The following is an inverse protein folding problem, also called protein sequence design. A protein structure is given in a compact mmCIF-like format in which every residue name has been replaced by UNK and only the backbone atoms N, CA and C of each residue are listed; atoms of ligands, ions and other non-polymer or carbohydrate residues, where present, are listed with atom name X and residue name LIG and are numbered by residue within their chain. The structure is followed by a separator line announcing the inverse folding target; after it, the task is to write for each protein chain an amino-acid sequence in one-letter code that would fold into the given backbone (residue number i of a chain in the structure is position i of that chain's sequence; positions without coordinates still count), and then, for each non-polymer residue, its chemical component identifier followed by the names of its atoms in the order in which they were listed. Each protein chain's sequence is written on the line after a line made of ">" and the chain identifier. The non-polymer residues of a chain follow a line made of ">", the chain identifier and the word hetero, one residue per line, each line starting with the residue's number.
data_IF_407750310889
#
_entry.id   IF_407750310889
#
_cell.length_a   1.000
_cell.length_b   1.000
_cell.length_c   1.000
_cell.angle_alpha   90.00
_cell.angle_beta   90.00
_cell.angle_gamma   90.00
#
_symmetry.space_group_name_H-M   'P 1'
#
loop_
_entity.id
_entity.type
_entity.pdbx_description
1 polymer ?
#
# COMPACT_ATOMS: atom_id res chain seq x y z
N UNK A 1 -18.83 5.61 -9.56
CA UNK A 1 -18.50 4.54 -8.80
C UNK A 1 -18.53 4.50 -7.70
N UNK A 2 -18.70 3.53 -6.95
CA UNK A 2 -18.67 3.29 -5.28
C UNK A 2 -17.04 3.84 -5.31
N UNK A 3 -16.72 4.32 -3.71
CA UNK A 3 -15.44 4.98 -3.28
C UNK A 3 -14.80 3.92 -2.10
N UNK A 4 -13.75 3.40 -2.48
CA UNK A 4 -13.03 2.94 -1.47
C UNK A 4 -12.77 3.76 -0.18
N UNK A 5 -11.77 4.99 -0.88
CA UNK A 5 -11.71 5.58 0.21
C UNK A 5 -12.27 7.48 -0.07
N UNK A 6 -12.82 8.00 0.87
CA UNK A 6 -13.13 9.31 1.01
C UNK A 6 -12.10 10.04 1.99
N UNK A 7 -11.42 11.46 1.42
CA UNK A 7 -11.35 12.29 2.29
C UNK A 7 -11.42 13.28 2.28
N UNK A 8 -12.46 13.77 3.13
CA UNK A 8 -12.93 15.46 2.99
C UNK A 8 -12.39 16.83 3.92
N UNK A 9 -12.06 17.63 3.37
CA UNK A 9 -11.61 18.85 4.05
C UNK A 9 -10.50 18.16 5.56
N UNK A 10 -9.59 17.05 4.63
CA UNK A 10 -9.03 16.68 6.25
C UNK A 10 -7.80 17.56 6.63
N UNK A 11 -7.91 17.79 7.67
CA UNK A 11 -6.68 18.56 8.63
C UNK A 11 -5.80 17.68 9.55
N UNK A 12 -5.01 17.34 9.49
CA UNK A 12 -4.01 16.93 10.69
C UNK A 12 -2.63 17.01 11.33
N UNK A 13 -2.27 16.91 12.61
CA UNK A 13 -1.20 17.49 12.94
C UNK A 13 -0.54 16.72 14.35
N UNK A 14 0.29 15.81 14.18
CA UNK A 14 1.06 15.04 15.65
C UNK A 14 1.24 16.14 16.73
N UNK A 15 1.53 17.96 16.62
CA UNK A 15 1.56 18.15 17.53
C UNK A 15 0.70 19.65 17.34
N UNK A 16 0.39 19.92 18.83
CA UNK A 16 -0.80 21.89 18.62
C UNK A 16 0.39 22.64 17.90
N UNK A 17 -0.45 22.97 17.47
CA UNK A 17 0.67 24.03 16.09
C UNK A 17 1.20 23.42 14.94
N UNK A 18 1.62 22.53 14.48
CA UNK A 18 2.49 21.71 13.36
C UNK A 18 1.46 20.82 12.64
N UNK A 19 0.99 21.37 11.74
CA UNK A 19 -0.19 20.89 10.42
C UNK A 19 0.48 20.20 9.46
N UNK A 20 0.47 18.73 9.65
CA UNK A 20 1.00 17.95 8.50
C UNK A 20 0.79 17.70 7.29
N UNK A 21 -0.84 17.54 7.40
CA UNK A 21 -1.83 17.82 6.44
C UNK A 21 -2.90 18.78 7.09
N UNK A 22 -3.70 20.18 5.53
CA UNK A 22 -4.38 20.95 5.68
C UNK A 22 -4.94 20.75 4.69
N UNK A 23 -6.46 20.99 4.51
CA UNK A 23 -7.72 20.76 3.80
C UNK A 23 -7.50 19.61 2.61
N UNK A 24 -6.89 18.72 2.97
CA UNK A 24 -7.05 17.42 2.25
C UNK A 24 -8.83 16.82 1.54
N UNK A 25 -9.16 16.96 -0.03
CA UNK A 25 -9.97 16.41 -0.10
C UNK A 25 -9.46 15.59 -1.45
N UNK A 26 -9.16 13.96 -1.47
CA UNK A 26 -9.46 12.69 -1.86
C UNK A 26 -9.97 11.61 -1.75
N UNK A 27 -10.68 11.10 -3.01
CA UNK A 27 -11.80 10.22 -3.66
C UNK A 27 -11.21 8.84 -4.28
N UNK A 28 -10.91 7.47 -3.55
CA UNK A 28 -10.34 6.80 -4.19
C UNK A 28 -11.45 5.44 -4.91
N UNK A 29 -12.02 5.65 -5.99
CA UNK A 29 -12.81 4.68 -6.69
C UNK A 29 -12.96 2.96 -6.39
N UNK A 30 -13.58 1.97 -6.14
CA UNK A 30 -13.37 0.80 -6.05
C UNK A 30 -12.74 0.12 -7.33
N UNK A 31 -11.21 -0.39 -7.39
CA UNK A 31 -11.02 -0.98 -8.77
C UNK A 31 -9.45 0.34 -9.35
N UNK A 32 -9.52 1.49 -8.66
CA UNK A 32 -8.53 2.11 -9.13
C UNK A 32 -7.20 2.01 -8.49
N UNK A 33 -6.41 1.91 -9.66
CA UNK A 33 -4.68 1.90 -9.44
C UNK A 33 -4.46 3.52 -9.32
N UNK A 34 -4.11 4.19 -8.32
CA UNK A 34 -3.80 5.28 -7.87
C UNK A 34 -2.24 5.09 -7.39
N UNK A 35 -1.59 6.26 -7.81
CA UNK A 35 -0.31 6.23 -7.09
C UNK A 35 -0.26 8.21 -6.11
N UNK A 36 0.16 7.89 -4.81
CA UNK A 36 0.07 9.35 -3.85
C UNK A 36 1.78 9.29 -4.01
N UNK A 37 2.00 10.48 -4.44
CA UNK A 37 3.50 11.07 -4.88
C UNK A 37 3.77 12.32 -3.74
N UNK A 38 5.52 12.59 -3.70
CA UNK A 38 5.86 13.87 -2.97
C UNK A 38 6.66 13.71 -2.13
N UNK A 39 7.14 14.98 -1.68
CA UNK A 39 8.37 14.69 -1.08
C UNK A 39 8.60 14.04 0.35
N UNK A 40 9.76 14.06 0.86
CA UNK A 40 10.25 13.25 2.32
C UNK A 40 9.44 14.32 3.19
N UNK A 41 8.17 13.98 3.86
CA UNK A 41 7.61 14.27 5.22
C UNK A 41 6.68 15.49 4.46
N UNK A 42 6.25 15.43 3.54
CA UNK A 42 4.88 16.09 2.58
C UNK A 42 3.74 15.50 3.21
N UNK A 43 3.50 14.60 4.32
CA UNK A 43 2.14 13.91 4.74
C UNK A 43 2.03 12.51 3.84
N UNK A 44 2.70 11.90 3.21
CA UNK A 44 1.83 10.66 2.39
C UNK A 44 1.59 9.91 3.02
N UNK A 45 2.69 9.24 4.19
CA UNK A 45 2.08 8.20 5.24
C UNK A 45 1.12 8.67 6.26
N UNK A 46 1.12 9.98 6.67
CA UNK A 46 0.38 10.28 7.16
C UNK A 46 -1.35 10.27 6.32
N UNK A 47 -1.28 10.88 5.67
CA UNK A 47 -2.56 10.86 4.42
C UNK A 47 -2.90 9.08 4.36
N UNK A 48 -2.32 7.79 4.45
CA UNK A 48 -2.35 6.77 4.71
C UNK A 48 -3.27 6.09 5.82
N UNK A 49 -2.12 6.72 6.85
CA UNK A 49 -2.32 6.19 8.34
C UNK A 49 -4.16 7.07 8.28
N UNK A 50 -4.74 7.81 7.75
CA UNK A 50 -5.91 8.62 7.91
C UNK A 50 -6.48 8.00 7.43
N UNK A 51 -6.71 7.75 5.51
CA UNK A 51 -7.04 7.17 5.08
C UNK A 51 -7.76 5.31 5.47
N UNK A 52 -6.50 4.78 5.80
CA UNK A 52 -6.97 3.63 6.83
C UNK A 52 -7.36 3.21 8.52
N UNK A 53 -7.72 4.64 8.76
CA UNK A 53 -8.12 4.93 10.10
C UNK A 53 -7.61 4.63 11.11
N UNK A 54 -6.45 4.60 11.32
CA UNK A 54 -5.46 4.16 12.07
C UNK A 54 -4.61 5.68 12.69
N UNK A 55 -5.35 6.27 12.12
CA UNK A 55 -5.21 8.42 12.55
C UNK A 55 -6.40 8.59 12.66
N UNK A 56 -7.07 9.33 13.45
CA UNK A 56 -8.17 10.31 13.50
C UNK A 56 -7.95 11.82 12.67
N UNK A 57 -8.70 11.84 12.15
CA UNK A 57 -8.16 13.80 11.53
C UNK A 57 -8.55 14.43 12.54
N UNK A 58 -7.70 15.84 12.67
CA UNK A 58 -8.20 16.56 13.37
C UNK A 58 -8.91 17.30 12.96
N UNK A 59 -9.69 17.56 11.69
CA UNK A 59 -10.74 18.62 10.94
C UNK A 59 -11.06 17.61 9.53
N UNK A 60 -11.96 18.13 9.64
CA UNK A 60 -12.89 17.11 8.06
C UNK A 60 -13.15 15.56 8.54
N UNK A 61 -12.87 14.78 7.50
CA UNK A 61 -13.66 13.30 7.43
C UNK A 61 -13.01 12.20 6.85
N UNK A 62 -12.43 11.49 7.22
CA UNK A 62 -12.20 9.88 6.56
C UNK A 62 -12.95 8.45 6.11
N UNK A 63 -13.47 8.69 5.31
CA UNK A 63 -14.42 7.30 5.00
C UNK A 63 -13.29 5.84 3.97
N UNK A 64 -13.84 4.91 4.69
CA UNK A 64 -13.30 3.72 3.95
C UNK A 64 -14.71 2.82 3.66
N UNK A 65 -14.87 2.88 2.21
CA UNK A 65 -16.18 2.00 1.97
C UNK A 65 -17.66 2.39 2.38
N UNK A 66 -17.35 4.13 2.60
CA UNK A 66 -18.92 4.99 3.24
C UNK A 66 -18.60 4.74 4.58
N UNK A 67 -17.65 4.03 5.22
CA UNK A 67 -17.82 4.20 6.53
C UNK A 67 -16.84 4.72 7.25
N UNK A 68 -17.03 5.33 8.77
CA UNK A 68 -15.64 6.37 9.54
C UNK A 68 -14.38 4.84 9.01
N UNK A 69 -13.44 5.90 8.95
CA UNK A 69 -12.03 4.98 8.24
C UNK A 69 -11.74 4.35 9.92
N UNK A 70 -12.04 5.48 10.74
CA UNK A 70 -11.58 4.66 12.25
C UNK A 70 -12.32 3.34 13.24
N UNK A 71 -13.23 3.26 12.53
CA UNK A 71 -14.44 2.46 12.84
C UNK A 71 -14.89 1.76 11.64
N UNK A 72 -14.47 1.71 10.94
CA UNK A 72 -14.07 0.19 9.99
C UNK A 72 -14.64 -0.88 10.24
N UNK A 73 -15.23 -2.02 10.07
CA UNK A 73 -15.45 -3.42 10.54
C UNK A 73 -14.58 -4.06 9.85
N UNK A 74 -14.66 -4.10 8.38
CA UNK A 74 -14.25 -5.04 7.56
C UNK A 74 -12.68 -4.75 7.65
N UNK A 75 -11.78 -4.75 8.66
CA UNK A 75 -10.43 -4.69 8.39
C UNK A 75 -9.65 -5.31 7.66
N UNK A 76 -9.91 -7.13 8.00
CA UNK A 76 -9.49 -8.48 7.16
C UNK A 76 -9.40 -7.82 5.19
N UNK A 77 -10.04 -6.96 4.82
CA UNK A 77 -10.23 -6.47 3.39
C UNK A 77 -9.73 -6.03 2.89
N UNK A 78 -8.42 -5.11 3.95
CA UNK A 78 -7.44 -3.83 3.87
C UNK A 78 -6.11 -5.03 3.72
N UNK A 79 -5.20 -4.80 2.27
CA UNK A 79 -3.87 -5.63 2.66
C UNK A 79 -3.32 -3.78 2.96
N UNK A 80 -2.35 -4.11 3.90
CA UNK A 80 -1.82 -2.93 4.01
C UNK A 80 0.01 -3.07 4.55
N UNK A 81 0.73 -2.79 3.19
CA UNK A 81 2.60 -2.49 3.51
C UNK A 81 2.33 -1.35 3.98
N UNK A 82 3.19 -1.17 5.43
CA UNK A 82 3.79 -0.20 5.88
C UNK A 82 5.61 0.12 5.23
N UNK A 83 6.03 1.16 5.04
CA UNK A 83 6.86 1.65 4.88
C UNK A 83 8.07 0.67 6.01
N UNK A 84 9.55 -0.16 5.17
CA UNK A 84 9.85 -1.05 6.06
C UNK A 84 10.89 -0.13 6.97
N UNK A 85 10.31 -0.56 8.09
CA UNK A 85 12.07 -0.23 9.52
C UNK A 85 12.45 -1.71 9.40
N UNK A 86 13.49 -1.49 8.91
CA UNK A 86 14.76 -2.73 8.87
C UNK A 86 14.08 -4.45 9.63
N UNK A 87 14.33 -5.45 8.61
CA UNK A 87 13.85 -6.51 9.16
C UNK A 87 14.33 -7.18 10.48
N UNK A 88 15.45 -6.47 11.63
CA UNK A 88 16.10 -6.41 12.53
C UNK A 88 15.79 -7.72 13.31
N UNK A 89 14.10 -8.05 13.26
CA UNK A 89 13.84 -8.62 14.63
C UNK A 89 12.94 -9.71 14.04
N UNK A 90 13.27 -10.32 13.04
CA UNK A 90 12.34 -11.27 12.81
C UNK A 90 12.88 -12.59 13.10
N UNK A 91 11.91 -13.42 14.02
CA UNK A 91 12.53 -14.52 14.34
C UNK A 91 12.60 -15.67 12.97
N UNK A 92 13.37 -16.67 12.65
CA UNK A 92 13.36 -17.37 11.55
C UNK A 92 12.44 -17.88 11.02
N UNK A 93 11.67 -17.28 9.71
CA UNK A 93 10.09 -17.62 9.64
C UNK A 93 10.73 -17.61 8.14
N UNK A 94 9.93 -18.58 7.24
CA UNK A 94 10.00 -19.25 5.82
C UNK A 94 8.59 -17.96 5.19
N UNK A 95 8.85 -18.28 4.07
CA UNK A 95 8.04 -16.98 2.80
C UNK A 95 6.71 -17.89 3.34
N UNK A 96 6.48 -19.39 3.31
CA UNK A 96 5.07 -19.58 3.63
C UNK A 96 4.61 -18.93 5.06
N UNK A 97 5.09 -19.56 6.05
CA UNK A 97 4.81 -18.70 7.84
C UNK A 97 4.47 -17.11 7.32
N UNK A 98 4.91 -16.44 6.49
CA UNK A 98 5.20 -14.77 6.78
C UNK A 98 3.65 -14.84 5.95
N UNK A 99 3.47 -15.53 5.12
CA UNK A 99 2.08 -15.31 4.07
C UNK A 99 0.92 -15.70 5.12
N UNK A 100 1.05 -17.24 5.43
CA UNK A 100 0.11 -17.71 6.43
C UNK A 100 -0.27 -16.85 7.55
N UNK A 101 0.46 -15.63 8.06
CA UNK A 101 0.24 -14.65 9.04
C UNK A 101 -1.31 -14.35 8.67
N UNK A 102 -0.86 -13.89 7.04
CA UNK A 102 -1.84 -12.91 6.49
C UNK A 102 -3.18 -13.61 7.22
N UNK A 103 -3.43 -14.59 6.88
CA UNK A 103 -4.57 -15.60 7.04
C UNK A 103 -5.03 -15.70 8.61
N UNK A 104 -4.55 -15.68 9.24
CA UNK A 104 -4.69 -15.69 10.81
C UNK A 104 -5.41 -14.23 11.25
N UNK A 105 -5.17 -13.19 10.86
CA UNK A 105 -5.40 -12.01 10.86
C UNK A 105 -6.89 -11.67 10.42
N UNK A 106 -7.33 -13.08 9.36
CA UNK A 106 -8.57 -12.96 8.71
C UNK A 106 -9.62 -14.38 9.34
N UNK A 107 -9.27 -15.24 9.99
CA UNK A 107 -9.70 -16.48 10.17
C UNK A 107 -9.87 -16.76 11.61
N UNK A 108 -9.15 -15.74 12.75
CA UNK A 108 -8.69 -15.85 14.35
C UNK A 108 -7.85 -16.73 14.65
N UNK A 109 -7.59 -16.34 15.94
CA UNK A 109 -6.24 -17.05 16.52
C UNK A 109 -5.99 -18.27 17.18
N UNK A 110 -7.24 -18.48 16.83
CA UNK A 110 -7.00 -20.17 17.60
C UNK A 110 -7.89 -21.78 17.09
N UNK A 111 -6.59 -22.60 16.43
CA UNK A 111 -6.76 -24.03 15.75
C UNK A 111 -5.84 -23.97 14.63
N UNK A 112 -6.00 -25.16 13.98
CA UNK A 112 -5.20 -25.81 12.69
C UNK A 112 -5.56 -24.99 11.85
N UNK A 113 -4.89 -24.40 11.11
CA UNK A 113 -4.94 -23.85 9.48
C UNK A 113 -6.10 -24.34 8.60
N UNK A 114 -7.36 -23.96 8.48
CA UNK A 114 -8.11 -25.02 7.58
C UNK A 114 -7.30 -25.01 6.53
N UNK A 115 -8.05 -26.43 5.42
CA UNK A 115 -7.47 -26.44 3.94
C UNK A 115 -7.47 -25.42 3.20
N UNK A 116 -9.13 -24.58 3.49
CA UNK A 116 -8.87 -23.19 2.17
C UNK A 116 -8.51 -22.09 3.05
N UNK A 117 -7.44 -21.76 3.74
CA UNK A 117 -6.38 -20.90 3.99
C UNK A 117 -5.22 -21.29 3.86
N UNK A 118 -5.29 -22.56 3.67
CA UNK A 118 -3.53 -23.03 3.27
C UNK A 118 -3.58 -22.91 1.70
N UNK A 119 -4.71 -23.37 0.63
CA UNK A 119 -5.03 -23.05 -0.56
C UNK A 119 -4.83 -22.00 -0.91
N UNK A 120 -5.13 -20.75 -0.01
CA UNK A 120 -4.98 -19.20 -0.60
C UNK A 120 -3.60 -18.74 0.03
N UNK A 121 -3.21 -19.48 0.86
CA UNK A 121 -1.79 -19.12 1.13
C UNK A 121 -0.97 -19.76 0.03
N UNK A 122 -1.11 -21.06 -0.52
CA UNK A 122 -0.59 -21.23 -1.87
C UNK A 122 -0.34 -20.26 -3.57
N UNK A 123 -1.80 -20.02 -3.55
CA UNK A 123 -2.31 -19.37 -4.74
C UNK A 123 -1.55 -18.00 -4.38
N UNK A 124 -1.80 -16.99 -3.13
CA UNK A 124 -0.85 -15.82 -2.57
C UNK A 124 0.68 -15.85 -2.97
N UNK A 125 1.51 -17.05 -3.13
CA UNK A 125 2.92 -17.32 -2.86
C UNK A 125 3.22 -17.22 -4.36
N UNK A 126 1.86 -18.15 -5.01
CA UNK A 126 2.32 -18.67 -6.64
C UNK A 126 2.19 -17.13 -7.46
N UNK A 127 1.07 -16.43 -6.97
CA UNK A 127 0.62 -14.92 -7.26
C UNK A 127 2.02 -14.38 -7.55
N UNK A 128 2.95 -14.15 -6.50
CA UNK A 128 4.45 -13.05 -6.60
C UNK A 128 5.65 -14.00 -7.06
N UNK A 129 5.35 -15.03 -7.62
CA UNK A 129 6.07 -15.88 -8.25
C UNK A 129 7.46 -16.35 -7.04
N UNK A 130 6.83 -16.56 -5.93
CA UNK A 130 7.62 -17.50 -4.98
C UNK A 130 7.44 -19.01 -4.61
N UNK A 131 7.16 -19.69 -5.47
CA UNK A 131 6.77 -20.78 -5.27
C UNK A 131 7.98 -21.51 -5.35
N UNK A 132 8.93 -21.74 -5.64
CA UNK A 132 10.13 -22.75 -5.79
C UNK A 132 10.80 -21.96 -4.28
N UNK A 133 10.52 -21.57 -3.48
CA UNK A 133 11.47 -20.67 -2.83
C UNK A 133 10.52 -20.45 -0.95
N UNK A 134 9.24 -20.85 -1.65
CA UNK A 134 7.86 -21.11 -0.28
C UNK A 134 8.62 -21.25 1.11
N UNK A 135 9.63 -21.97 0.88
CA UNK A 135 9.94 -23.15 2.53
C UNK A 135 11.23 -22.39 2.52
N UNK A 136 11.77 -21.54 1.80
CA UNK A 136 13.09 -20.88 2.46
C UNK A 136 13.18 -19.75 3.08
N UNK A 137 13.87 -19.53 4.09
CA UNK A 137 14.11 -18.38 5.26
C UNK A 137 13.99 -16.95 4.49
N UNK A 138 13.13 -16.18 5.43
CA UNK A 138 12.81 -15.27 4.02
C UNK A 138 14.19 -14.09 4.51
N UNK A 139 15.03 -14.46 5.43
CA UNK A 139 16.35 -13.42 5.63
C UNK A 139 17.40 -14.23 4.35
N UNK A 140 17.16 -14.91 3.37
CA UNK A 140 17.85 -15.73 2.67
C UNK A 140 17.40 -14.92 1.09
N UNK A 141 16.26 -14.28 1.04
CA UNK A 141 16.04 -13.60 0.02
C UNK A 141 16.50 -12.49 -0.50
N UNK A 142 16.66 -12.00 -1.89
CA UNK A 142 16.81 -10.72 -2.30
C UNK A 142 16.06 -9.60 -1.77
N UNK A 143 16.59 -8.31 -1.41
CA UNK A 143 15.39 -7.39 -1.28
C UNK A 143 13.98 -7.53 -1.63
N UNK A 144 13.93 -7.44 -3.29
CA UNK A 144 12.85 -7.77 -3.93
C UNK A 144 12.53 -9.01 -3.77
N UNK A 145 12.56 -10.01 -3.34
CA UNK A 145 11.79 -11.19 -3.19
C UNK A 145 10.97 -10.99 -2.07
N UNK A 146 12.19 -10.76 -0.73
CA UNK A 146 11.08 -10.39 0.42
C UNK A 146 9.87 -9.29 0.36
N UNK A 147 10.16 -8.34 -0.60
CA UNK A 147 9.14 -7.49 -0.75
C UNK A 147 8.05 -8.12 -1.36
N UNK A 148 7.99 -9.18 -2.41
CA UNK A 148 7.07 -9.80 -3.05
C UNK A 148 6.43 -10.69 -2.02
N UNK A 149 6.98 -11.18 -0.86
CA UNK A 149 6.64 -12.23 0.32
C UNK A 149 5.38 -11.00 0.92
N UNK A 150 5.49 -10.05 1.55
CA UNK A 150 4.94 -9.12 2.24
C UNK A 150 3.52 -9.43 1.39
N UNK A 151 3.71 -8.96 0.25
CA UNK A 151 2.61 -8.61 -0.86
C UNK A 151 1.70 -9.75 -0.91
N UNK A 152 2.06 -11.05 -0.86
CA UNK A 152 1.66 -12.20 -0.90
C UNK A 152 1.17 -12.70 0.37
N UNK A 153 1.48 -11.89 1.54
CA UNK A 153 0.88 -12.17 2.97
C UNK A 153 -0.20 -11.02 2.72
N UNK A 154 -0.16 -9.93 2.29
CA UNK A 154 -1.22 -8.99 2.31
C UNK A 154 -2.58 -9.68 1.15
N UNK A 155 -2.06 -10.36 0.24
CA UNK A 155 -3.09 -11.00 -0.32
C UNK A 155 -4.01 -12.15 0.32
N UNK A 156 -2.95 -12.85 0.94
CA UNK A 156 -3.76 -14.15 1.31
C UNK A 156 -4.92 -13.80 2.66
N UNK A 157 -4.82 -12.28 2.66
CA UNK A 157 -6.37 -11.69 3.41
C UNK A 157 -7.66 -11.64 2.61
N UNK A 158 -7.09 -11.82 0.72
CA UNK A 158 -7.95 -11.38 -0.17
C UNK A 158 -8.69 -10.21 0.08
N UNK A 159 -7.38 -8.93 0.05
CA UNK A 159 -7.73 -7.76 0.45
C UNK A 159 -8.97 -6.26 -1.09
N UNK A 160 -9.64 -6.25 -0.57
CA UNK A 160 -10.03 -5.20 -2.03
C UNK A 160 -9.86 -4.07 -1.86
N UNK A 161 -8.85 -3.65 -0.64
CA UNK A 161 -7.92 -2.51 -0.75
C UNK A 161 -6.12 -2.87 -0.69
N UNK A 162 -5.56 -2.61 -1.57
CA UNK A 162 -3.92 -3.00 -1.18
C UNK A 162 -3.37 -1.62 -1.35
N UNK A 163 -2.65 -1.67 -0.10
CA UNK A 163 -1.97 -0.08 0.65
C UNK A 163 -0.42 -0.40 0.29
N UNK A 164 0.21 0.48 -0.44
CA UNK A 164 1.92 0.15 -0.15
C UNK A 164 2.65 1.41 0.02
N UNK A 165 3.09 1.60 1.13
CA UNK A 165 3.57 2.94 1.70
C UNK A 165 5.33 2.63 1.44
N UNK A 166 5.55 3.38 0.68
CA UNK A 166 7.04 3.26 0.15
C UNK A 166 7.54 1.30 -0.20
N UNK A 167 7.14 0.87 -0.89
CA UNK A 167 7.28 -0.46 -1.39
C UNK A 167 8.78 -0.95 -2.06
N UNK A 168 9.14 0.18 -2.68
CA UNK A 168 10.46 0.26 -3.16
C UNK A 168 11.86 0.63 -2.82
N UNK A 169 11.66 1.35 -1.37
CA UNK A 169 12.20 1.54 -1.23
C UNK A 169 14.08 0.21 -0.55
N UNK A 170 15.04 1.20 -1.32
CA UNK A 170 16.06 0.25 -1.03
C UNK A 170 16.04 -0.86 -1.76
N UNK A 171 15.61 -1.05 -3.04
CA UNK A 171 15.30 -2.30 -3.94
C UNK A 171 15.96 -1.63 -5.28
N UNK A 172 16.99 -1.87 -5.96
CA UNK A 172 17.26 -1.70 -7.59
C UNK A 172 16.38 -2.00 -8.69
N UNK A 173 16.82 -1.08 -9.44
CA UNK A 173 15.90 -0.54 -10.08
C UNK A 173 15.08 -1.63 -11.04
N UNK A 174 15.64 -3.06 -11.28
CA UNK A 174 15.31 -3.48 -12.02
C UNK A 174 13.71 -4.74 -11.00
N UNK A 175 14.35 -4.66 -9.88
CA UNK A 175 13.10 -4.96 -8.85
C UNK A 175 11.87 -4.11 -9.20
N UNK A 176 12.23 -3.13 -8.70
CA UNK A 176 11.50 -1.98 -9.02
C UNK A 176 10.41 -2.43 -9.98
N UNK A 177 11.27 -1.98 -10.95
CA UNK A 177 10.06 -2.10 -12.14
C UNK A 177 9.21 -3.84 -12.34
N UNK A 178 10.10 -4.86 -12.17
CA UNK A 178 9.44 -6.25 -11.96
C UNK A 178 8.20 -6.08 -10.63
N UNK A 179 8.14 -5.09 -9.63
CA UNK A 179 7.07 -5.14 -8.61
C UNK A 179 6.12 -4.36 -9.25
N UNK A 180 6.24 -2.88 -10.15
CA UNK A 180 5.18 -2.75 -10.68
C UNK A 180 4.34 -3.56 -11.79
N UNK A 181 5.04 -4.39 -12.56
CA UNK A 181 4.54 -5.12 -13.14
C UNK A 181 3.40 -6.23 -12.56
N UNK A 182 4.25 -6.65 -11.22
CA UNK A 182 3.39 -7.85 -10.71
C UNK A 182 1.95 -7.12 -10.10
N UNK A 183 1.83 -5.83 -9.88
CA UNK A 183 1.00 -4.98 -9.03
C UNK A 183 -0.07 -4.69 -10.33
N UNK A 184 0.43 -4.90 -11.58
CA UNK A 184 -0.51 -4.57 -12.90
C UNK A 184 -1.30 -5.60 -12.81
N UNK A 185 -0.42 -6.53 -12.94
CA UNK A 185 -1.12 -7.59 -12.86
C UNK A 185 -2.09 -8.12 -11.88
N UNK A 186 -1.80 -7.92 -10.55
CA UNK A 186 -2.99 -8.27 -9.87
C UNK A 186 -3.80 -7.42 -9.64
N UNK A 187 -4.01 -6.08 -9.76
CA UNK A 187 -4.66 -5.34 -10.10
C UNK A 187 -5.95 -5.47 -11.46
N UNK A 188 -5.52 -5.97 -12.50
CA UNK A 188 -6.04 -6.25 -13.71
C UNK A 188 -6.69 -7.84 -13.38
N UNK A 189 -5.94 -8.38 -13.08
CA UNK A 189 -6.88 -10.26 -12.85
C UNK A 189 -7.30 -10.14 -11.79
N UNK A 190 -7.46 -9.08 -10.39
CA UNK A 190 -8.05 -9.50 -9.13
C UNK A 190 -9.27 -8.37 -9.41
N UNK A 191 -9.18 -7.40 -9.74
CA UNK A 191 -10.18 -6.11 -9.82
C UNK A 191 -9.49 -5.59 -8.44
N UNK A 192 -8.54 -5.76 -7.68
CA UNK A 192 -8.20 -4.92 -6.23
C UNK A 192 -7.92 -3.40 -6.59
N UNK A 193 -8.31 -2.96 -5.45
CA UNK A 193 -8.25 -1.35 -5.52
C UNK A 193 -6.70 -1.42 -5.15
N UNK A 194 -5.57 -0.40 -5.71
CA UNK A 194 -4.61 -0.23 -5.39
C UNK A 194 -3.77 1.03 -5.14
N UNK A 195 -3.32 1.62 -3.57
CA UNK A 195 -2.92 2.48 -3.30
C UNK A 195 -1.72 2.60 -3.26
N UNK A 196 -0.34 3.24 -4.00
CA UNK A 196 0.91 3.41 -4.20
C UNK A 196 1.17 4.38 -3.58
N UNK A 197 2.01 4.20 -2.44
CA UNK A 197 2.55 5.75 -1.88
C UNK A 197 4.24 5.68 -2.05
N UNK A 198 4.50 6.42 -2.95
CA UNK A 198 6.46 6.65 -3.09
C UNK A 198 6.23 7.80 -3.19
N UNK A 199 7.90 8.58 -3.04
CA UNK A 199 8.57 9.65 -3.23
C UNK A 199 8.78 9.48 -4.92
N UNK A 200 9.68 8.37 -4.74
CA UNK A 200 9.68 7.80 -6.53
C UNK A 200 8.28 7.00 -7.36
N UNK A 201 7.82 7.57 -8.18
CA UNK A 201 6.69 6.83 -8.97
C UNK A 201 7.18 6.28 -10.68
N UNK A 202 8.23 6.93 -10.79
CA UNK A 202 8.96 6.48 -12.32
C UNK A 202 8.60 4.67 -12.67
N UNK A 203 9.21 4.04 -11.92
CA UNK A 203 8.57 2.66 -12.24
C UNK A 203 7.23 2.40 -12.51
N UNK A 204 6.16 2.85 -11.64
CA UNK A 204 4.76 2.55 -11.32
C UNK A 204 3.94 3.27 -12.98
N UNK A 205 4.66 4.72 -13.15
CA UNK A 205 4.01 5.58 -13.81
C UNK A 205 3.00 5.22 -15.40
N UNK A 206 3.72 4.34 -15.67
CA UNK A 206 3.46 3.63 -16.86
C UNK A 206 1.80 2.80 -16.72
N UNK A 207 1.94 2.52 -15.31
CA UNK A 207 0.51 1.58 -14.99
C UNK A 207 -0.37 1.86 -13.85
N UNK A 208 -0.27 3.50 -13.63
CA UNK A 208 -1.13 4.05 -12.62
C UNK A 208 -2.17 4.97 -13.74
N UNK A 209 -3.55 4.95 -13.41
CA UNK A 209 -4.52 5.45 -14.11
C UNK A 209 -4.46 7.10 -13.78
N UNK A 210 -4.07 7.24 -12.15
CA UNK A 210 -3.83 8.38 -11.57
C UNK A 210 -3.10 8.80 -10.75
N UNK A 211 -2.57 10.04 -10.44
CA UNK A 211 -1.59 10.50 -9.74
C UNK A 211 -1.82 11.44 -9.00
N UNK A 212 -1.72 11.16 -7.65
CA UNK A 212 -1.68 12.17 -6.83
C UNK A 212 -0.48 12.91 -5.72
N UNK A 213 -0.23 14.27 -5.91
CA UNK A 213 1.12 15.07 -5.41
C UNK A 213 0.29 15.78 -4.73
N UNK A 214 1.33 15.11 -3.36
CA UNK A 214 0.95 15.14 -1.77
C UNK A 214 2.55 16.31 -0.96
N UNK A 215 2.02 17.53 -0.87
CA UNK A 215 2.89 18.61 0.16
C UNK A 215 1.77 18.98 0.86
N UNK A 216 1.54 18.94 2.10
CA UNK A 216 0.70 19.13 3.22
C UNK A 216 -0.83 19.11 2.51
N UNK A 217 -0.92 19.72 1.46
CA UNK A 217 -2.18 19.45 0.94
C UNK A 217 -1.96 18.83 -0.99
N UNK A 218 -3.01 18.40 -1.32
CA UNK A 218 -2.94 17.98 -2.83
C UNK A 218 -2.76 19.21 -3.84
N UNK A 219 -1.61 18.60 -4.50
CA UNK A 219 -1.37 20.12 -5.12
C UNK A 219 -1.11 19.53 -7.01
N UNK A 220 -1.83 18.22 -7.04
CA UNK A 220 -1.95 17.64 -8.65
C UNK A 220 -2.78 16.48 -7.64
N UNK A 221 -3.75 16.29 -8.76
CA UNK A 221 -4.19 15.06 -8.83
C UNK A 221 -5.40 14.55 -10.23
N UNK A 222 -4.51 13.52 -10.91
CA UNK A 222 -4.80 13.33 -12.75
C UNK A 222 -4.22 12.50 -13.25
N UNK A 223 -3.87 12.61 -14.66
CA UNK A 223 -3.62 11.06 -15.02
C UNK A 223 -1.86 11.68 -15.12
N UNK A 224 -0.80 10.79 -14.83
CA UNK A 224 0.35 11.26 -14.84
C UNK A 224 0.82 12.14 -16.62
N UNK A 225 0.17 11.83 -16.99
CA UNK A 225 0.20 12.53 -18.37
C UNK A 225 -0.37 13.77 -18.32
N UNK A 226 -1.05 14.20 -17.77
CA UNK A 226 -1.11 15.81 -17.54
C UNK A 226 -0.38 16.31 -16.87
N UNK A 227 0.74 15.57 -16.08
CA UNK A 227 1.73 16.31 -14.59
C UNK A 227 2.77 17.12 -15.92
N UNK A 228 2.73 18.06 -15.15
CA UNK A 228 3.53 19.20 -15.25
C UNK A 228 5.26 18.71 -15.50
N UNK A 229 6.10 19.31 -16.54
CA UNK A 229 7.05 18.40 -16.88
C UNK A 229 8.24 18.49 -15.70
N UNK A 230 8.34 19.70 -14.80
CA UNK A 230 8.59 20.02 -13.55
C UNK A 230 8.90 19.14 -12.26
N UNK A 231 8.06 18.30 -12.92
CA UNK A 231 8.01 16.92 -11.60
C UNK A 231 8.56 15.88 -11.95
N UNK A 232 8.80 15.51 -13.36
CA UNK A 232 9.54 14.78 -14.25
C UNK A 232 11.03 14.69 -13.63
N UNK A 233 11.61 15.83 -13.28
CA UNK A 233 13.37 15.81 -13.01
C UNK A 233 13.50 15.75 -11.15
N UNK A 234 14.03 14.71 -10.90
CA UNK A 234 14.71 14.19 -9.58
C UNK A 234 15.00 15.66 -8.77
N UNK A 235 14.98 16.52 -8.81
CA UNK A 235 16.01 17.76 -8.43
C UNK A 235 14.50 17.75 -7.71
N UNK A 236 13.42 18.53 -8.29
CA UNK A 236 12.32 19.07 -7.38
C UNK A 236 11.39 18.12 -6.35
N UNK A 237 11.62 16.73 -6.60
CA UNK A 237 11.04 15.40 -5.74
C UNK A 237 11.52 16.15 -4.15
N UNK A 238 13.22 16.68 -4.34
CA UNK A 238 13.67 16.69 -2.62
C UNK A 238 14.07 18.16 -2.32
N UNK A 239 12.94 19.24 -3.08
CA UNK A 239 12.62 20.38 -2.70
C UNK A 239 11.79 20.86 -1.64
#
# INVERSE_FOLDING_TARGET
>A
MPLAVELAGVAFGYRPGQRVLEDVDLRIGEGEFVAVAGPNGGGKTTLVRLALGLQRPSGGRALLYGEAAHRFSRRRTLGYLAQRTELGGYAPTTVRELVAAGRLAAGGLIGPMRRRDRELVSEAIERVALADVADAPLRTLSGGMQQRAFIAKALAGEPSLLVLDEPTTGVDAESQESLAALLDRLHSELGVTILYVSHEFGAVERFVERLVLVRRTIIFDGPPSALPGVWHDPSHVHA
#
